data_IF_915899969529
#
_entry.id   IF_915899969529
#
_cell.length_a   1.000
_cell.length_b   1.000
_cell.length_c   1.000
_cell.angle_alpha   90.00
_cell.angle_beta   90.00
_cell.angle_gamma   90.00
#
_symmetry.space_group_name_H-M   'P 1'
#
loop_
_entity.id
_entity.type
_entity.pdbx_description
1 polymer ?
#
# COMPACT_ATOMS: atom_id res chain seq x y z
N UNK A 1 -4.80 14.83 -13.78
CA UNK A 1 -3.98 13.54 -13.12
C UNK A 1 -2.78 14.26 -12.71
N UNK A 2 -1.78 14.52 -12.97
CA UNK A 2 -0.79 15.11 -12.33
C UNK A 2 -1.28 15.74 -10.81
N UNK A 3 -2.21 16.17 -10.41
CA UNK A 3 -1.96 17.24 -9.53
C UNK A 3 -2.54 16.21 -8.40
N UNK A 4 -3.54 14.93 -8.81
CA UNK A 4 -4.01 14.24 -7.72
C UNK A 4 -2.80 13.40 -8.13
N UNK A 5 -2.04 12.53 -8.57
CA UNK A 5 -0.65 11.74 -8.17
C UNK A 5 0.20 12.67 -7.36
N UNK A 6 0.34 13.70 -7.79
CA UNK A 6 1.34 14.53 -6.57
C UNK A 6 0.92 14.90 -5.34
N UNK A 7 -0.62 15.13 -5.59
CA UNK A 7 -1.12 15.04 -4.04
C UNK A 7 -1.15 13.54 -3.16
N UNK A 8 -0.91 12.61 -3.84
CA UNK A 8 -1.28 11.36 -3.55
C UNK A 8 0.45 11.25 -2.63
N UNK A 9 1.10 11.71 -3.57
CA UNK A 9 2.93 10.80 -3.57
C UNK A 9 3.30 12.13 -1.77
N UNK A 10 2.49 13.52 -2.06
CA UNK A 10 2.87 14.20 -0.99
C UNK A 10 2.21 14.24 0.51
N UNK A 11 1.08 13.00 0.41
CA UNK A 11 0.65 12.86 1.74
C UNK A 11 0.89 11.56 2.18
N UNK A 12 1.69 10.88 1.27
CA UNK A 12 2.38 9.43 1.66
C UNK A 12 3.56 9.79 2.09
N UNK A 13 4.44 11.19 1.66
CA UNK A 13 5.48 11.17 2.74
C UNK A 13 5.48 12.20 3.62
N UNK A 14 4.17 13.37 3.33
CA UNK A 14 3.94 13.71 5.35
C UNK A 14 3.60 12.66 6.32
N UNK A 15 3.10 11.69 5.53
CA UNK A 15 2.81 10.13 6.62
C UNK A 15 3.61 9.64 6.40
N UNK A 16 4.72 9.32 6.00
CA UNK A 16 5.64 8.75 6.17
C UNK A 16 6.61 9.29 7.32
N UNK A 17 6.93 11.05 6.78
CA UNK A 17 7.59 11.54 7.58
C UNK A 17 7.15 11.99 9.11
N UNK A 18 5.23 11.88 9.21
CA UNK A 18 5.14 11.88 10.68
C UNK A 18 5.13 10.72 11.64
N UNK A 19 5.37 9.34 10.90
CA UNK A 19 5.08 8.18 11.60
C UNK A 19 6.58 7.78 11.73
N UNK A 20 7.83 8.33 11.34
CA UNK A 20 8.99 8.29 11.95
C UNK A 20 9.35 8.53 13.74
N UNK A 21 8.92 9.58 14.12
CA UNK A 21 8.94 9.91 15.28
C UNK A 21 8.62 8.90 16.51
N UNK A 22 6.98 8.59 16.12
CA UNK A 22 6.79 7.33 16.63
C UNK A 22 7.44 5.98 16.63
N UNK A 23 7.84 5.69 15.34
CA UNK A 23 9.00 4.38 15.20
C UNK A 23 9.59 4.20 15.97
N UNK A 24 10.86 5.52 15.59
CA UNK A 24 11.84 5.67 16.46
C UNK A 24 11.77 5.44 18.22
N UNK A 25 10.20 5.86 19.01
CA UNK A 25 10.25 5.18 19.91
C UNK A 25 10.52 3.64 20.06
N UNK A 26 10.24 3.36 19.58
CA UNK A 26 9.84 2.15 19.81
C UNK A 26 11.07 0.92 20.32
N UNK A 27 11.07 0.05 21.62
CA UNK A 27 12.15 -0.67 21.80
C UNK A 27 13.00 -0.96 21.13
N UNK A 28 14.29 -1.13 21.05
CA UNK A 28 14.89 -1.53 19.77
C UNK A 28 15.05 -3.18 20.37
N UNK A 29 15.67 -4.17 19.38
CA UNK A 29 15.52 -5.55 19.40
C UNK A 29 16.58 -5.77 20.45
N UNK A 30 17.39 -5.27 20.98
CA UNK A 30 18.11 -5.81 22.22
C UNK A 30 17.22 -5.40 23.96
N UNK A 31 15.86 -5.22 23.73
CA UNK A 31 15.29 -5.43 24.76
C UNK A 31 14.30 -6.21 24.85
N UNK A 32 14.34 -7.16 24.05
CA UNK A 32 12.98 -8.03 23.78
C UNK A 32 13.66 -9.15 23.20
N UNK A 33 13.33 -10.35 23.64
CA UNK A 33 14.23 -11.25 22.86
C UNK A 33 13.51 -12.28 21.51
N UNK A 34 13.56 -11.72 20.79
CA UNK A 34 12.91 -11.71 19.31
C UNK A 34 13.80 -11.15 18.57
N UNK A 35 14.42 -11.94 17.32
CA UNK A 35 15.42 -11.75 16.50
C UNK A 35 14.66 -10.66 15.81
N UNK A 36 13.82 -10.27 15.67
CA UNK A 36 13.50 -8.67 15.11
C UNK A 36 12.72 -8.51 15.69
N UNK A 37 13.08 -6.85 16.51
CA UNK A 37 12.32 -6.06 16.99
C UNK A 37 11.22 -5.48 16.31
N UNK A 38 10.17 -4.75 17.26
CA UNK A 38 9.36 -4.34 16.87
C UNK A 38 9.42 -2.88 16.20
N UNK A 39 10.76 -2.45 16.35
CA UNK A 39 10.58 -1.26 15.55
C UNK A 39 11.50 -1.58 14.05
N UNK A 40 12.04 -2.49 13.92
CA UNK A 40 12.43 -2.83 12.64
C UNK A 40 11.41 -2.69 11.30
N UNK A 41 10.40 -3.36 11.49
CA UNK A 41 9.64 -4.23 10.64
C UNK A 41 8.75 -2.50 10.21
N UNK A 42 8.42 -1.70 10.90
CA UNK A 42 7.69 -0.39 10.85
C UNK A 42 8.70 0.53 10.09
N UNK A 43 9.99 0.68 10.52
CA UNK A 43 10.83 1.33 10.19
C UNK A 43 11.16 1.09 8.95
N UNK A 44 11.52 -0.34 8.40
CA UNK A 44 11.42 -0.36 7.04
C UNK A 44 10.32 -0.28 6.09
N UNK A 45 9.38 -0.57 6.23
CA UNK A 45 8.33 -0.10 5.60
C UNK A 45 8.25 1.55 5.74
N UNK A 46 8.39 2.59 6.60
CA UNK A 46 8.55 4.56 6.03
C UNK A 46 9.78 4.40 5.55
N UNK A 47 10.79 3.74 5.25
CA UNK A 47 11.80 3.56 4.61
C UNK A 47 11.46 3.17 3.18
N UNK A 48 10.65 2.44 2.75
CA UNK A 48 10.50 1.88 1.34
C UNK A 48 8.99 3.06 1.09
N UNK A 49 8.71 3.22 1.97
CA UNK A 49 7.02 5.01 1.52
C UNK A 49 7.94 5.78 1.06
N UNK A 50 8.46 6.11 1.83
CA UNK A 50 9.66 7.65 1.49
C UNK A 50 10.15 7.45 0.11
N UNK A 51 11.19 6.33 -0.19
CA UNK A 51 12.29 5.90 -1.65
C UNK A 51 10.95 5.81 -2.47
N UNK A 52 9.89 5.16 -2.45
CA UNK A 52 8.85 4.71 -3.25
C UNK A 52 8.11 6.23 -3.58
N UNK A 53 7.83 7.01 -2.97
CA UNK A 53 7.28 8.45 -3.13
C UNK A 53 7.76 9.25 -3.14
N UNK A 54 9.25 9.58 -3.05
CA UNK A 54 10.20 10.21 -3.53
C UNK A 54 10.45 9.69 -5.43
N UNK A 55 10.39 8.39 -5.41
CA UNK A 55 10.86 7.89 -6.80
C UNK A 55 9.59 8.33 -7.73
N UNK A 56 8.02 8.34 -7.33
CA UNK A 56 7.20 8.94 -8.07
C UNK A 56 7.03 10.45 -7.87
N UNK A 57 7.21 11.22 -6.93
CA UNK A 57 7.79 12.72 -7.31
C UNK A 57 8.54 13.03 -8.18
N UNK A 58 9.64 12.24 -8.33
CA UNK A 58 10.65 12.39 -9.81
C UNK A 58 10.58 12.02 -10.66
N UNK A 59 9.69 10.64 -11.39
CA UNK A 59 9.10 10.62 -12.50
C UNK A 59 8.02 11.37 -12.71
N UNK A 60 7.32 11.97 -11.94
CA UNK A 60 6.17 12.84 -12.30
C UNK A 60 6.97 14.55 -12.48
N UNK A 61 7.80 15.16 -12.11
CA UNK A 61 8.39 15.85 -12.22
C UNK A 61 9.62 15.85 -14.11
N UNK A 62 10.20 14.45 -13.95
CA UNK A 62 10.68 14.41 -14.95
C UNK A 62 9.93 14.27 -16.76
N UNK A 63 8.63 13.80 -16.03
CA UNK A 63 8.02 13.63 -17.19
C UNK A 63 7.55 15.02 -17.76
N UNK A 64 7.11 16.03 -16.88
CA UNK A 64 7.04 17.44 -17.03
C UNK A 64 7.39 18.00 -17.89
N UNK A 65 9.21 17.93 -17.45
CA UNK A 65 9.92 18.31 -18.58
C UNK A 65 9.77 18.24 -20.27
N UNK A 66 9.88 16.67 -20.60
CA UNK A 66 9.66 16.31 -21.56
C UNK A 66 8.09 16.73 -22.60
N UNK A 67 7.33 16.65 -21.73
CA UNK A 67 6.20 17.14 -22.59
C UNK A 67 5.97 18.33 -22.82
N UNK A 68 6.62 19.40 -22.34
CA UNK A 68 7.32 20.94 -22.43
C UNK A 68 7.53 21.42 -24.03
N UNK A 69 8.76 20.25 -23.76
CA UNK A 69 9.79 20.51 -24.74
C UNK A 69 9.41 19.84 -26.66
N UNK A 70 7.94 19.08 -26.33
CA UNK A 70 7.13 18.74 -27.22
C UNK A 70 5.91 19.25 -27.76
N UNK A 71 6.03 20.60 -27.25
CA UNK A 71 4.55 21.44 -27.65
C UNK A 71 4.90 22.74 -28.40
N UNK A 72 6.06 22.69 -28.78
CA UNK A 72 6.81 23.77 -29.89
C UNK A 72 6.72 23.60 -31.10
N UNK A 73 6.61 22.05 -31.61
CA UNK A 73 6.70 21.91 -33.00
C UNK A 73 5.55 20.86 -33.40
N UNK A 74 4.17 21.09 -34.08
CA UNK A 74 3.60 20.64 -34.53
C UNK A 74 1.59 21.33 -34.17
N UNK A 75 1.16 21.88 -34.65
CA UNK A 75 -0.18 22.27 -34.81
C UNK A 75 -0.96 21.35 -35.67
N UNK A 76 -1.36 20.34 -35.16
CA UNK A 76 -2.10 19.70 -35.77
C UNK A 76 -3.23 18.93 -35.13
N UNK A 77 -4.63 18.89 -35.23
CA UNK A 77 -6.11 18.95 -33.98
C UNK A 77 -6.17 17.02 -34.28
N UNK A 78 -5.56 16.55 -33.68
CA UNK A 78 -5.86 14.75 -33.60
C UNK A 78 -6.94 14.13 -32.94
N UNK A 79 -7.56 13.93 -33.41
CA UNK A 79 -9.20 13.40 -32.26
C UNK A 79 -8.94 12.62 -31.03
N UNK A 80 -9.32 13.28 -29.86
CA UNK A 80 -9.75 12.47 -28.63
C UNK A 80 -10.51 11.47 -28.21
N UNK A 81 -9.39 10.65 -28.37
CA UNK A 81 -10.28 8.98 -28.32
C UNK A 81 -10.65 9.01 -26.46
N UNK A 82 -11.86 8.57 -26.00
CA UNK A 82 -11.68 8.84 -24.48
C UNK A 82 -10.97 8.06 -23.86
N UNK A 83 -10.08 8.38 -23.25
CA UNK A 83 -8.88 7.31 -22.24
C UNK A 83 -10.43 7.38 -20.96
N UNK A 84 -11.00 6.48 -20.77
CA UNK A 84 -12.11 6.74 -19.79
C UNK A 84 -11.42 5.17 -18.75
N UNK A 85 -10.58 4.45 -19.16
CA UNK A 85 -10.40 2.95 -18.11
C UNK A 85 -9.06 3.35 -17.37
N UNK A 86 -8.24 4.45 -17.96
CA UNK A 86 -7.33 4.78 -16.56
C UNK A 86 -7.39 5.88 -15.41
N UNK A 87 -9.12 6.87 -15.68
CA UNK A 87 -9.34 6.92 -14.21
C UNK A 87 -9.60 6.14 -13.62
N UNK A 88 -10.53 5.35 -13.36
CA UNK A 88 -10.87 4.07 -12.07
C UNK A 88 -9.55 4.06 -11.34
N UNK A 89 -7.91 3.89 -12.16
CA UNK A 89 -7.12 3.12 -11.84
C UNK A 89 -5.94 4.35 -10.67
N UNK A 90 -6.51 5.93 -11.20
CA UNK A 90 -6.23 6.87 -10.26
C UNK A 90 -6.85 6.95 -9.18
N UNK A 91 -8.26 6.48 -9.17
CA UNK A 91 -8.84 6.58 -7.81
C UNK A 91 -8.78 5.12 -6.84
N UNK A 92 -7.95 4.05 -7.32
CA UNK A 92 -8.02 3.20 -6.75
C UNK A 92 -7.23 2.85 -5.58
N UNK A 93 -6.04 3.73 -5.45
CA UNK A 93 -5.14 4.08 -4.95
C UNK A 93 -5.90 4.30 -3.14
N UNK A 94 -6.71 5.05 -3.22
CA UNK A 94 -7.28 5.49 -2.14
C UNK A 94 -8.83 4.75 -1.64
N UNK A 95 -9.09 4.06 -2.36
CA UNK A 95 -9.56 2.82 -1.74
C UNK A 95 -8.64 2.09 -1.13
N UNK A 96 -7.68 1.42 -1.80
CA UNK A 96 -6.43 0.61 -0.72
C UNK A 96 -6.33 1.36 0.36
N UNK A 97 -5.86 2.63 0.27
CA UNK A 97 -5.21 3.15 1.70
C UNK A 97 -6.42 3.05 2.53
N UNK A 98 -7.79 3.52 2.57
CA UNK A 98 -9.17 3.03 3.14
C UNK A 98 -9.18 2.11 3.17
N UNK A 99 -9.21 1.31 2.79
CA UNK A 99 -9.08 -0.30 2.83
C UNK A 99 -8.03 -0.88 3.99
N UNK A 100 -6.71 -0.56 3.56
CA UNK A 100 -6.05 -0.19 4.72
C UNK A 100 -6.00 -0.32 6.17
N UNK A 101 -7.12 1.48 6.22
CA UNK A 101 -7.40 1.95 7.52
C UNK A 101 -8.65 0.94 8.10
N UNK A 102 -9.47 0.70 7.37
CA UNK A 102 -10.55 -0.02 7.92
C UNK A 102 -10.03 -1.57 8.11
N UNK A 103 -9.14 -1.99 7.79
CA UNK A 103 -8.21 -3.15 8.26
C UNK A 103 -8.05 -3.00 9.76
N UNK A 104 -7.08 -1.77 10.00
CA UNK A 104 -6.65 -2.30 11.22
C UNK A 104 -7.69 -1.18 12.36
N UNK A 105 -8.60 -0.91 11.74
CA UNK A 105 -10.14 -0.91 12.96
C UNK A 105 -10.15 -2.12 13.25
N UNK A 106 -10.75 -3.15 12.32
CA UNK A 106 -11.33 -4.17 12.31
C UNK A 106 -10.41 -5.38 13.12
N UNK A 107 -9.15 -4.96 13.00
CA UNK A 107 -8.63 -5.99 13.69
C UNK A 107 -8.54 -6.00 15.61
N UNK A 108 -8.66 -4.76 15.76
CA UNK A 108 -10.07 -4.62 17.24
C UNK A 108 -10.91 -4.80 17.72
N UNK A 109 -11.88 -5.13 16.64
CA UNK A 109 -12.59 -5.44 16.73
C UNK A 109 -13.16 -6.91 16.56
N UNK A 110 -12.72 -7.88 15.73
CA UNK A 110 -12.97 -9.24 15.47
C UNK A 110 -11.69 -9.96 15.63
N UNK A 111 -10.65 -9.55 15.68
CA UNK A 111 -9.44 -9.90 15.75
C UNK A 111 -7.95 -10.20 14.45
N UNK A 112 -7.67 -10.74 14.49
CA UNK A 112 -5.93 -10.74 13.49
C UNK A 112 -6.46 -11.34 11.85
N UNK A 113 -7.08 -12.74 12.40
CA UNK A 113 -6.98 -13.58 11.60
C UNK A 113 -7.88 -13.28 10.45
N UNK A 114 -9.71 -13.15 11.19
CA UNK A 114 -10.44 -12.29 10.52
C UNK A 114 -10.11 -11.31 9.51
N UNK A 115 -9.74 -10.64 10.11
CA UNK A 115 -9.54 -9.18 9.48
C UNK A 115 -8.64 -9.25 8.26
N UNK A 116 -7.42 -9.94 8.30
CA UNK A 116 -6.52 -9.96 7.15
C UNK A 116 -7.54 -10.99 6.45
N UNK A 117 -7.92 -11.77 6.16
CA UNK A 117 -8.95 -12.50 5.69
C UNK A 117 -10.09 -11.71 4.63
N UNK A 118 -10.88 -11.49 5.50
CA UNK A 118 -11.75 -10.13 4.81
C UNK A 118 -10.53 -8.99 4.14
N UNK A 119 -9.99 -8.25 4.43
CA UNK A 119 -8.91 -7.39 3.82
C UNK A 119 -8.43 -8.09 2.76
N UNK A 120 -7.55 -9.35 2.52
CA UNK A 120 -7.16 -9.87 1.54
C UNK A 120 -7.89 -10.16 0.80
N UNK A 121 -9.49 -10.39 0.96
CA UNK A 121 -10.63 -10.43 -0.17
C UNK A 121 -11.02 -9.19 -0.80
N UNK A 122 -11.00 -8.08 -0.30
CA UNK A 122 -11.43 -6.93 -0.33
C UNK A 122 -10.52 -6.04 -1.78
N UNK A 123 -9.29 -6.36 -0.88
CA UNK A 123 -8.09 -6.06 -1.43
C UNK A 123 -7.68 -6.71 -3.24
N UNK A 124 -7.78 -7.43 -3.22
CA UNK A 124 -7.87 -8.64 -4.28
C UNK A 124 -8.65 -8.32 -5.56
N UNK A 125 -10.27 -8.23 -4.76
CA UNK A 125 -11.29 -8.18 -5.51
C UNK A 125 -11.00 -6.81 -6.46
N UNK A 126 -10.80 -5.71 -5.09
CA UNK A 126 -10.56 -4.25 -5.59
C UNK A 126 -9.11 -4.06 -6.63
N UNK A 127 -8.46 -5.22 -6.68
CA UNK A 127 -7.05 -5.22 -7.91
C UNK A 127 -7.82 -5.91 -9.35
N UNK A 128 -9.08 -6.00 -9.05
CA UNK A 128 -9.92 -6.64 -10.35
C UNK A 128 -9.30 -8.64 -10.71
N UNK A 129 -9.22 -9.12 -9.46
CA UNK A 129 -9.71 -10.44 -9.64
C UNK A 129 -11.03 -10.74 -10.22
N UNK A 130 -10.83 -11.44 -11.20
CA UNK A 130 -12.07 -11.57 -12.09
C UNK A 130 -12.77 -12.87 -11.26
N UNK A 131 -11.92 -14.09 -10.82
CA UNK A 131 -12.58 -15.27 -10.38
C UNK A 131 -12.47 -15.66 -8.94
N UNK A 132 -13.63 -15.64 -8.60
CA UNK A 132 -13.68 -16.18 -6.96
C UNK A 132 -13.08 -17.25 -6.22
N UNK A 133 -12.60 -18.43 -7.16
CA UNK A 133 -11.63 -19.23 -6.73
C UNK A 133 -10.66 -19.23 -6.28
N UNK A 134 -9.64 -18.54 -7.24
CA UNK A 134 -8.54 -18.29 -6.95
C UNK A 134 -8.09 -17.51 -5.83
N UNK A 135 -9.04 -16.23 -5.23
CA UNK A 135 -8.98 -15.47 -4.99
C UNK A 135 -9.38 -16.10 -3.32
N UNK A 136 -10.24 -17.08 -3.05
CA UNK A 136 -10.76 -17.87 -1.98
C UNK A 136 -9.30 -19.03 -1.66
N UNK A 137 -8.99 -19.34 -2.38
CA UNK A 137 -7.29 -20.32 -2.41
C UNK A 137 -6.39 -19.88 -1.83
N UNK A 138 -6.09 -18.61 -2.37
CA UNK A 138 -5.06 -17.44 -2.07
C UNK A 138 -5.27 -17.32 -0.22
N UNK A 139 -6.40 -16.67 -0.32
CA UNK A 139 -6.64 -16.41 0.99
C UNK A 139 -6.98 -17.36 1.96
N UNK A 140 -7.19 -18.72 1.59
CA UNK A 140 -7.37 -19.64 2.68
C UNK A 140 -6.20 -20.25 2.87
N UNK A 141 -4.91 -20.26 2.05
CA UNK A 141 -3.63 -20.66 1.96
C UNK A 141 -3.01 -19.86 2.67
N UNK A 142 -3.10 -18.46 2.45
CA UNK A 142 -2.42 -16.96 3.67
C UNK A 142 -3.00 -17.41 4.78
N UNK A 143 -3.88 -17.75 5.30
CA UNK A 143 -4.41 -18.28 6.75
C UNK A 143 -3.82 -18.95 7.43
N UNK A 144 -3.92 -20.71 6.79
CA UNK A 144 -3.20 -21.54 7.29
C UNK A 144 -1.25 -21.15 7.17
N UNK A 145 -1.14 -20.45 6.58
CA UNK A 145 0.36 -20.11 6.99
C UNK A 145 0.49 -19.27 7.95
N UNK A 146 0.07 -18.44 8.22
CA UNK A 146 -0.18 -17.44 9.10
C UNK A 146 -0.38 -17.99 10.35
N UNK A 147 -1.63 -19.20 10.56
CA UNK A 147 -1.68 -19.63 11.64
C UNK A 147 -0.59 -21.04 11.87
N UNK A 148 -0.09 -21.30 10.74
CA UNK A 148 1.06 -21.96 10.77
C UNK A 148 2.55 -21.54 11.73
N UNK A 149 2.26 -20.38 11.10
CA UNK A 149 3.93 -19.33 11.30
C UNK A 149 3.60 -18.92 12.94
N UNK A 150 2.58 -18.50 13.39
CA UNK A 150 2.34 -17.87 14.62
C UNK A 150 1.98 -18.99 15.53
N UNK A 151 1.39 -19.86 15.93
CA UNK A 151 0.66 -20.73 16.55
C UNK A 151 1.82 -22.17 16.53
N UNK A 152 1.79 -22.42 15.84
CA UNK A 152 3.01 -23.53 15.60
C UNK A 152 4.97 -23.04 15.73
N UNK A 153 4.92 -22.23 14.82
CA UNK A 153 6.41 -21.64 14.88
C UNK A 153 6.41 -20.80 16.23
N UNK A 154 6.16 -20.06 16.51
CA UNK A 154 6.06 -18.41 17.55
C UNK A 154 5.23 -18.57 18.55
N UNK A 155 4.27 -19.52 18.92
CA UNK A 155 3.46 -19.97 19.82
C UNK A 155 2.44 -19.06 20.55
N UNK A 156 1.70 -18.22 19.34
CA UNK A 156 0.99 -16.92 19.78
C UNK A 156 -0.48 -17.41 19.27
N UNK A 157 -1.01 -17.28 19.97
CA UNK A 157 -2.14 -17.62 19.99
C UNK A 157 -3.08 -16.32 19.41
N UNK A 158 -3.45 -16.67 18.19
CA UNK A 158 -4.33 -15.55 17.21
C UNK A 158 -5.82 -15.85 17.96
N UNK A 159 -6.12 -14.45 17.82
CA UNK A 159 -7.97 -14.46 17.25
C UNK A 159 -8.44 -14.87 16.28
#
# INVERSE_FOLDING_TARGET
MRTRLTLFAIVVLVLASAGLIPTLQLPDSEAVSTFIGPQLWPLSLLIALLLFGAFLLWETRKSAGKQSDLHEAGDEPEAAIPNHRLSIAASRHWYLMAATVIYTLMMQAIGFLPATALFALVVSWLLGARHWGPILATVAIAVVLIQGVFVLLLGIPLP
#
